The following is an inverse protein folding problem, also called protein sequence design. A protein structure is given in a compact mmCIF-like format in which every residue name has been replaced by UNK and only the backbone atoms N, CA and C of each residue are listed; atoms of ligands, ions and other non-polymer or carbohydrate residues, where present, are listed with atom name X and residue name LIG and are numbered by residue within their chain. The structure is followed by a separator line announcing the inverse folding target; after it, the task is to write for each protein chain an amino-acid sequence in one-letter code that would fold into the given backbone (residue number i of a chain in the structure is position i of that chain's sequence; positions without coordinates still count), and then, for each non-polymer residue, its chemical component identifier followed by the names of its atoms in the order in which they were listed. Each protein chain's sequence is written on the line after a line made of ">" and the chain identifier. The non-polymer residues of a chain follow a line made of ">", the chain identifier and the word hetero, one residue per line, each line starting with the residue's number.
data_IF_079649985182
#
_entry.id   IF_079649985182
#
_cell.length_a   1.000
_cell.length_b   1.000
_cell.length_c   1.000
_cell.angle_alpha   90.00
_cell.angle_beta   90.00
_cell.angle_gamma   90.00
#
_symmetry.space_group_name_H-M   'P 1'
#
loop_
_entity.id
_entity.type
_entity.pdbx_description
1 polymer ?
#
# COMPACT_ATOMS: atom_id res chain seq x y z
N UNK A 1 29.08 35.92 58.69
CA UNK A 1 28.04 36.52 59.43
C UNK A 1 26.79 36.51 58.66
N UNK A 2 25.77 35.75 59.06
CA UNK A 2 24.35 35.99 60.32
C UNK A 2 23.42 36.85 59.24
N UNK A 3 22.56 35.89 59.54
CA UNK A 3 21.04 36.96 59.78
C UNK A 3 19.90 35.81 58.99
N UNK A 4 19.27 35.46 60.52
CA UNK A 4 17.99 34.50 60.38
C UNK A 4 17.00 35.24 60.49
N UNK A 5 15.83 34.70 60.10
CA UNK A 5 14.32 35.44 60.97
C UNK A 5 13.17 35.27 60.09
N UNK A 6 12.28 35.14 60.30
CA UNK A 6 11.53 34.02 60.94
C UNK A 6 9.63 33.95 60.43
N UNK A 7 9.68 32.94 60.44
CA UNK A 7 7.48 32.85 60.14
C UNK A 7 6.89 33.99 59.94
N UNK A 8 5.64 33.69 59.41
CA UNK A 8 4.21 33.50 59.79
C UNK A 8 3.14 32.58 59.07
N UNK A 9 2.77 32.15 59.69
CA UNK A 9 1.44 31.49 59.23
C UNK A 9 0.35 31.98 58.67
N UNK A 10 -0.34 31.73 57.83
CA UNK A 10 -1.94 31.85 57.77
C UNK A 10 -2.69 30.91 57.16
N UNK A 11 -3.68 30.13 57.42
CA UNK A 11 -4.34 29.27 57.11
C UNK A 11 -5.40 29.82 56.32
N UNK A 12 -5.97 29.17 55.05
CA UNK A 12 -7.17 29.52 54.79
C UNK A 12 -7.70 28.53 53.42
N UNK A 13 -8.56 27.82 53.89
CA UNK A 13 -9.24 26.62 53.04
C UNK A 13 -9.94 27.25 51.62
N UNK A 14 -9.40 26.64 50.43
CA UNK A 14 -10.26 26.89 49.55
C UNK A 14 -10.18 25.27 48.60
N UNK A 15 -11.44 24.67 48.47
CA UNK A 15 -11.74 23.79 47.42
C UNK A 15 -11.45 24.13 46.10
N UNK A 16 -11.00 23.83 45.43
CA UNK A 16 -10.70 23.72 44.23
C UNK A 16 -10.95 22.72 43.20
N UNK A 17 -12.13 22.70 42.24
CA UNK A 17 -12.62 21.28 41.61
C UNK A 17 -12.05 21.56 40.59
N UNK A 18 -10.67 20.50 40.55
CA UNK A 18 -10.07 20.49 39.43
C UNK A 18 -10.62 19.70 38.02
N UNK A 19 -11.12 19.80 37.27
CA UNK A 19 -12.01 19.12 36.35
C UNK A 19 -10.50 18.85 35.27
N UNK A 20 -10.23 17.72 35.26
CA UNK A 20 -8.83 16.55 35.01
C UNK A 20 -10.08 16.91 33.33
N UNK A 21 -9.05 18.18 32.15
CA UNK A 21 -9.42 18.10 31.05
C UNK A 21 -7.87 17.27 30.05
N UNK A 22 -9.23 16.09 29.73
CA UNK A 22 -8.60 15.42 28.97
C UNK A 22 -7.97 15.69 27.67
N UNK A 23 -6.98 15.88 27.63
CA UNK A 23 -5.93 16.61 26.12
C UNK A 23 -5.96 15.16 26.08
N UNK A 24 -6.66 14.64 24.80
CA UNK A 24 -6.60 14.07 23.82
C UNK A 24 -5.54 14.63 22.67
N UNK A 25 -3.81 14.32 23.47
CA UNK A 25 -3.28 14.19 22.17
C UNK A 25 -3.75 13.38 20.56
N UNK A 26 -3.72 14.62 19.75
CA UNK A 26 -3.32 13.66 18.20
C UNK A 26 -2.30 13.75 18.19
N UNK A 27 -2.01 12.19 17.74
CA UNK A 27 -0.76 11.90 17.33
C UNK A 27 -0.60 12.40 16.16
N UNK A 28 0.65 12.95 16.29
CA UNK A 28 1.91 14.20 15.18
C UNK A 28 1.82 13.30 14.26
N UNK A 29 1.37 13.55 12.97
CA UNK A 29 1.43 13.06 11.88
C UNK A 29 2.81 12.85 11.49
N UNK A 30 3.84 12.28 11.33
CA UNK A 30 4.66 12.01 11.11
C UNK A 30 5.27 12.31 9.81
N UNK A 31 6.23 13.57 9.24
CA UNK A 31 6.08 13.50 7.48
C UNK A 31 6.74 12.20 6.73
N UNK A 32 5.99 11.53 5.90
CA UNK A 32 6.52 10.26 5.23
C UNK A 32 6.03 8.86 5.98
N UNK A 33 5.15 9.20 6.47
CA UNK A 33 4.43 7.79 7.06
C UNK A 33 3.10 7.26 6.77
N UNK A 34 2.79 6.24 5.70
CA UNK A 34 2.09 5.75 5.61
C UNK A 34 1.17 4.71 5.95
N UNK A 35 0.20 4.75 6.65
CA UNK A 35 -0.58 3.75 7.51
C UNK A 35 -0.84 2.84 6.83
N UNK A 36 -0.81 1.50 6.88
CA UNK A 36 -1.33 0.23 6.08
C UNK A 36 -2.22 -0.68 7.44
N UNK A 37 -3.34 -1.13 7.00
CA UNK A 37 -3.98 -2.18 7.92
C UNK A 37 -4.02 -3.89 7.56
N UNK A 38 -3.61 -5.17 8.19
CA UNK A 38 -3.51 -6.05 8.35
C UNK A 38 -5.04 -6.65 9.03
N UNK A 39 -5.40 -7.15 8.33
CA UNK A 39 -6.70 -8.26 8.51
C UNK A 39 -5.88 -9.14 9.73
N UNK A 40 -7.68 -9.14 10.99
CA UNK A 40 -7.05 -9.92 11.99
C UNK A 40 -8.11 -11.38 11.86
N UNK A 41 -9.18 -10.91 11.41
CA UNK A 41 -10.07 -12.53 11.17
C UNK A 41 -9.48 -13.40 9.53
N UNK A 42 -10.35 -14.77 9.37
CA UNK A 42 -10.60 -15.39 8.41
C UNK A 42 -10.55 -14.94 6.63
N UNK A 43 -11.08 -13.55 7.40
CA UNK A 43 -12.02 -12.92 6.16
C UNK A 43 -11.65 -11.19 6.52
N UNK A 44 -11.93 -10.41 5.80
CA UNK A 44 -12.16 -9.06 5.53
C UNK A 44 -13.13 -8.75 4.72
N UNK A 45 -14.21 -8.13 5.22
CA UNK A 45 -15.33 -7.35 4.18
C UNK A 45 -14.86 -6.09 3.96
N UNK A 46 -15.03 -6.12 2.86
CA UNK A 46 -14.83 -4.43 2.11
C UNK A 46 -16.19 -3.83 1.71
N UNK A 47 -16.96 -3.32 1.95
CA UNK A 47 -17.88 -2.19 1.55
C UNK A 47 -17.43 -1.38 0.43
N UNK A 48 -17.99 -1.49 -1.00
CA UNK A 48 -18.53 -0.13 -1.41
C UNK A 48 -18.34 1.30 -1.39
N UNK A 49 -19.73 1.49 -0.04
CA UNK A 49 -20.01 2.46 0.49
C UNK A 49 -20.38 2.02 1.76
N UNK A 50 -20.18 3.51 2.42
CA UNK A 50 -20.48 3.50 4.26
C UNK A 50 -21.86 3.00 4.42
N UNK A 51 -22.24 2.38 5.24
CA UNK A 51 -23.24 1.67 5.98
C UNK A 51 -23.73 3.16 6.06
N UNK A 52 -25.33 3.48 5.56
CA UNK A 52 -26.33 4.41 5.76
C UNK A 52 -26.63 4.50 7.14
N UNK A 53 -26.14 5.24 8.39
CA UNK A 53 -26.69 5.33 9.91
C UNK A 53 -28.27 5.52 9.61
N UNK A 54 -28.78 4.59 10.06
CA UNK A 54 -30.36 4.41 10.51
C UNK A 54 -30.45 5.54 11.63
N UNK A 55 -30.84 6.61 11.42
CA UNK A 55 -31.15 7.68 12.48
C UNK A 55 -32.83 7.47 12.56
N UNK A 56 -33.04 6.94 13.54
CA UNK A 56 -34.22 6.55 13.79
C UNK A 56 -34.92 7.50 14.51
N UNK A 57 -35.33 8.82 13.62
CA UNK A 57 -36.32 9.94 13.58
C UNK A 57 -37.21 9.98 13.01
N UNK A 58 -38.60 9.85 13.64
CA UNK A 58 -39.89 9.45 13.25
C UNK A 58 -40.27 10.47 11.85
N UNK A 59 -41.58 10.00 11.95
CA UNK A 59 -41.99 9.99 10.12
C UNK A 59 -42.22 11.16 9.31
N UNK A 60 -41.41 11.78 8.62
CA UNK A 60 -42.20 12.71 7.44
C UNK A 60 -42.38 12.82 5.95
N UNK A 61 -42.89 12.36 5.55
CA UNK A 61 -43.13 12.79 4.25
C UNK A 61 -42.28 12.35 2.97
N UNK A 62 -42.53 11.53 2.63
CA UNK A 62 -42.40 11.10 0.47
C UNK A 62 -42.26 12.40 -0.30
N UNK A 63 -40.55 11.46 -0.66
CA UNK A 63 -40.32 12.19 -2.10
C UNK A 63 -39.58 11.12 -2.66
N UNK A 64 -40.93 10.32 -3.98
CA UNK A 64 -40.10 9.75 -5.03
C UNK A 64 -38.97 10.16 -5.98
N UNK A 65 -37.80 9.49 -5.74
CA UNK A 65 -36.70 9.79 -7.12
C UNK A 65 -36.29 8.37 -7.43
N UNK A 66 -35.95 8.71 -9.34
CA UNK A 66 -35.89 7.59 -9.71
C UNK A 66 -34.66 7.04 -10.06
N UNK A 67 -34.49 5.76 -10.11
CA UNK A 67 -33.98 4.88 -10.26
C UNK A 67 -32.47 5.22 -11.51
N UNK A 68 -31.21 5.86 -11.72
CA UNK A 68 -30.65 5.65 -13.22
C UNK A 68 -30.07 3.90 -12.75
N UNK A 69 -30.06 3.50 -13.53
CA UNK A 69 -29.47 1.77 -13.69
C UNK A 69 -27.98 2.32 -14.36
N UNK A 70 -27.22 2.22 -13.56
CA UNK A 70 -25.71 1.94 -14.48
C UNK A 70 -25.52 0.68 -14.89
N UNK A 71 -24.96 0.62 -16.30
CA UNK A 71 -24.91 -0.48 -16.77
C UNK A 71 -23.71 -1.39 -15.82
N UNK A 72 -24.45 -2.95 -15.94
CA UNK A 72 -23.79 -3.82 -15.08
C UNK A 72 -22.66 -4.34 -15.78
N UNK A 73 -21.41 -3.94 -15.94
CA UNK A 73 -20.09 -4.27 -16.07
C UNK A 73 -19.59 -6.12 -15.43
N UNK A 74 -20.14 -6.84 -15.89
CA UNK A 74 -19.97 -8.74 -15.73
C UNK A 74 -18.94 -8.59 -15.63
N UNK A 75 -17.91 -8.61 -14.48
CA UNK A 75 -16.49 -9.06 -14.47
C UNK A 75 -16.42 -10.40 -14.32
N UNK A 76 -15.13 -10.74 -15.36
CA UNK A 76 -15.46 -12.33 -15.27
C UNK A 76 -14.61 -12.72 -14.60
N UNK A 77 -14.95 -14.58 -14.36
CA UNK A 77 -14.66 -15.44 -13.40
C UNK A 77 -13.41 -15.41 -13.18
N UNK A 78 -12.96 -15.44 -12.30
CA UNK A 78 -11.36 -15.52 -11.19
C UNK A 78 -10.92 -16.85 -11.60
N UNK A 79 -10.05 -17.23 -12.28
CA UNK A 79 -9.33 -18.29 -12.94
C UNK A 79 -9.12 -18.91 -11.70
N UNK A 80 -8.87 -20.68 -11.65
CA UNK A 80 -8.51 -20.80 -10.09
C UNK A 80 -7.17 -20.95 -10.08
N UNK A 81 -6.00 -20.65 -11.16
CA UNK A 81 -4.40 -21.11 -10.65
C UNK A 81 -3.82 -19.87 -11.02
N UNK A 82 -4.05 -18.17 -10.75
CA UNK A 82 -3.32 -17.76 -10.57
C UNK A 82 -2.91 -16.71 -9.53
N UNK A 83 -2.01 -15.95 -9.99
CA UNK A 83 -1.09 -14.81 -8.50
C UNK A 83 -2.23 -14.17 -7.47
N UNK A 84 -3.55 -13.90 -7.96
CA UNK A 84 -4.71 -13.60 -7.18
C UNK A 84 -4.99 -14.09 -5.86
N UNK A 85 -2.96 -13.78 -5.47
CA UNK A 85 -3.15 -14.08 -3.71
C UNK A 85 -4.28 -13.73 -2.77
N UNK A 86 -4.77 -12.61 -2.74
CA UNK A 86 -5.68 -12.09 -1.70
C UNK A 86 -7.23 -12.55 -2.00
N UNK A 87 -7.55 -13.72 -3.00
CA UNK A 87 -8.80 -14.48 -2.77
C UNK A 87 -9.85 -13.31 -2.48
N UNK A 88 -10.03 -13.11 -3.50
CA UNK A 88 -10.65 -11.63 -3.60
C UNK A 88 -12.73 -12.44 -4.03
N UNK A 89 -13.13 -11.91 -3.39
CA UNK A 89 -15.30 -12.73 -3.97
C UNK A 89 -15.73 -11.33 -3.80
N UNK A 90 -16.14 -11.20 -5.23
CA UNK A 90 -17.14 -9.69 -4.81
C UNK A 90 -18.70 -10.19 -4.31
N UNK A 91 -19.14 -9.36 -3.29
CA UNK A 91 -20.53 -9.51 -3.07
C UNK A 91 -21.51 -8.38 -3.55
N UNK A 92 -22.37 -8.45 -2.72
CA UNK A 92 -23.44 -7.26 -3.55
C UNK A 92 -23.18 -6.34 -3.01
N UNK A 93 -22.63 -5.87 -1.56
CA UNK A 93 -22.55 -4.40 -1.41
C UNK A 93 -20.51 -4.00 -1.33
N UNK A 94 -20.10 -5.20 -2.16
CA UNK A 94 -18.42 -4.70 -1.99
C UNK A 94 -17.68 -6.11 -2.39
N UNK A 95 -16.91 -6.06 -1.39
CA UNK A 95 -15.79 -7.65 -1.54
C UNK A 95 -15.35 -8.27 -0.42
N UNK A 96 -15.05 -9.42 -0.38
CA UNK A 96 -14.52 -10.27 1.17
C UNK A 96 -13.35 -11.31 -0.16
N UNK A 97 -12.21 -10.55 1.20
CA UNK A 97 -11.16 -10.87 1.03
C UNK A 97 -10.66 -12.27 1.75
N UNK A 98 -10.22 -13.58 1.81
CA UNK A 98 -9.74 -14.80 2.58
C UNK A 98 -8.14 -14.04 3.18
N UNK A 99 -7.78 -14.37 4.64
CA UNK A 99 -6.69 -14.37 5.19
C UNK A 99 -6.49 -15.35 6.06
N UNK A 100 -5.46 -16.09 6.14
CA UNK A 100 -4.50 -15.12 4.83
C UNK A 100 -4.58 -15.33 3.74
N UNK A 101 -3.39 -15.32 2.57
CA UNK A 101 -3.14 -14.96 1.75
C UNK A 101 -3.49 -16.35 0.68
N UNK A 102 -3.23 -16.78 -0.28
CA UNK A 102 -2.75 -17.90 -1.07
C UNK A 102 -1.47 -18.36 -0.44
N UNK A 103 -0.54 -17.10 -0.78
CA UNK A 103 0.78 -17.48 0.04
C UNK A 103 0.82 -17.65 1.47
N UNK A 104 -0.06 -17.75 2.41
CA UNK A 104 -0.33 -17.74 4.16
C UNK A 104 0.70 -16.28 4.41
N UNK A 105 0.57 -15.64 3.65
CA UNK A 105 1.03 -14.16 4.36
C UNK A 105 -0.28 -13.31 4.99
N UNK A 106 -0.41 -13.09 5.92
CA UNK A 106 -1.44 -11.77 6.12
C UNK A 106 -1.91 -10.92 5.22
N UNK A 107 -3.44 -10.88 4.98
CA UNK A 107 -4.04 -9.52 4.09
C UNK A 107 -3.53 -8.51 4.86
N UNK A 108 -3.06 -7.89 3.60
CA UNK A 108 -2.85 -6.38 3.67
C UNK A 108 -3.20 -5.19 2.94
N UNK A 109 -4.33 -4.69 3.72
CA UNK A 109 -4.41 -2.67 2.68
C UNK A 109 -3.97 -2.00 2.95
N UNK A 110 -3.59 -0.60 2.11
CA UNK A 110 -3.46 0.37 2.45
C UNK A 110 -4.40 1.31 2.51
N UNK A 111 -4.41 1.85 3.91
CA UNK A 111 -5.16 2.82 4.69
C UNK A 111 -5.40 4.27 3.84
N UNK A 112 -6.11 4.54 3.02
CA UNK A 112 -6.23 6.21 2.33
C UNK A 112 -7.03 7.45 3.50
N UNK A 113 -7.98 6.80 4.22
CA UNK A 113 -8.44 7.43 5.48
C UNK A 113 -9.03 7.24 6.52
N UNK A 114 -9.01 7.32 7.77
CA UNK A 114 -9.33 7.07 8.58
C UNK A 114 -10.71 7.98 9.84
N UNK A 115 -11.86 7.07 9.29
CA UNK A 115 -12.83 8.18 10.47
C UNK A 115 -13.58 7.21 11.68
N UNK A 116 -12.64 6.93 12.41
CA UNK A 116 -12.52 5.98 13.83
C UNK A 116 -12.82 4.14 13.25
N UNK A 117 -14.62 4.39 13.35
CA UNK A 117 -14.94 3.43 12.90
C UNK A 117 -14.33 2.59 11.72
N UNK A 118 -14.69 3.00 10.94
CA UNK A 118 -14.70 2.74 9.70
C UNK A 118 -13.25 3.38 9.07
N UNK A 119 -12.76 2.73 7.80
CA UNK A 119 -11.47 3.31 7.50
C UNK A 119 -11.75 3.23 5.76
N UNK A 120 -11.26 4.06 5.18
CA UNK A 120 -11.15 3.65 3.32
C UNK A 120 -9.82 3.10 3.27
N UNK A 121 -10.11 2.21 2.26
CA UNK A 121 -8.72 1.37 1.80
C UNK A 121 -8.47 1.48 0.01
N UNK A 122 -7.45 1.38 -0.29
CA UNK A 122 -7.29 0.83 -1.24
C UNK A 122 -6.91 -0.87 -0.95
N UNK A 123 -7.61 -1.21 -2.15
CA UNK A 123 -7.47 -2.87 -2.11
C UNK A 123 -6.80 -3.38 -3.54
N UNK A 124 -7.00 -4.61 -3.45
CA UNK A 124 -6.14 -5.44 -4.55
C UNK A 124 -7.10 -6.04 -5.28
N UNK A 125 -8.14 -5.21 -6.22
CA UNK A 125 -8.37 -5.79 -7.34
C UNK A 125 -8.44 -4.88 -8.37
N UNK A 126 -9.38 -5.59 -9.22
CA UNK A 126 -9.71 -4.58 -10.44
C UNK A 126 -10.67 -4.34 -10.81
N UNK A 127 -10.85 -2.74 -11.07
CA UNK A 127 -10.07 -2.18 -11.67
C UNK A 127 -8.63 -1.31 -10.90
N UNK A 128 -8.00 -1.25 -11.78
CA UNK A 128 -6.65 -0.85 -10.64
C UNK A 128 -7.39 0.29 -9.97
N UNK A 129 -6.40 1.02 -8.42
CA UNK A 129 -7.01 2.04 -7.55
C UNK A 129 -8.30 1.64 -6.99
N UNK A 130 -9.15 0.38 -7.67
CA UNK A 130 -10.21 0.41 -6.51
C UNK A 130 -10.34 0.24 -4.97
N UNK A 131 -10.67 1.12 -4.51
CA UNK A 131 -11.12 1.20 -2.87
C UNK A 131 -12.64 0.83 -2.71
N UNK A 132 -12.10 0.78 -1.38
CA UNK A 132 -13.83 0.59 -0.15
C UNK A 132 -13.53 0.79 0.89
N UNK A 133 -14.48 0.71 1.85
CA UNK A 133 -14.41 0.69 3.00
C UNK A 133 -14.45 -0.60 4.32
N UNK A 134 -13.30 -0.67 5.57
CA UNK A 134 -13.38 -1.39 6.51
C UNK A 134 -13.64 -0.84 7.91
N UNK A 135 -14.22 -2.12 8.21
CA UNK A 135 -14.35 -1.50 10.16
C UNK A 135 -12.80 -1.63 10.96
N UNK A 136 -12.41 -0.89 10.95
CA UNK A 136 -11.50 -0.55 12.45
C UNK A 136 -11.30 -2.04 13.26
N UNK A 137 -12.14 -2.45 14.06
CA UNK A 137 -11.92 -3.61 14.48
C UNK A 137 -11.54 -4.86 14.03
N UNK A 138 -11.71 -4.67 12.61
CA UNK A 138 -11.57 -6.29 11.93
C UNK A 138 -9.74 -6.13 11.41
N UNK A 139 -9.06 -4.71 11.47
CA UNK A 139 -7.57 -4.71 11.28
C UNK A 139 -6.52 -4.31 12.23
N UNK A 140 -5.41 -4.66 12.27
CA UNK A 140 -4.43 -3.85 13.16
C UNK A 140 -3.78 -2.82 12.32
N UNK A 141 -3.39 -1.87 12.56
CA UNK A 141 -3.32 -0.65 11.91
C UNK A 141 -1.83 -0.59 12.45
N UNK A 142 -0.76 -0.55 11.49
CA UNK A 142 0.18 0.35 11.39
C UNK A 142 0.88 1.02 10.42
N UNK A 143 1.91 1.77 10.64
CA UNK A 143 2.75 2.63 9.79
C UNK A 143 3.89 2.28 9.16
N UNK A 144 3.97 2.55 8.18
CA UNK A 144 5.78 2.58 7.44
C UNK A 144 6.55 4.06 6.78
N UNK A 145 7.62 4.15 7.22
CA UNK A 145 8.29 5.04 6.85
C UNK A 145 8.71 4.90 4.88
N UNK A 146 9.00 3.56 4.65
CA UNK A 146 9.43 3.19 3.45
C UNK A 146 7.85 3.72 2.45
N UNK A 147 8.79 3.93 1.37
CA UNK A 147 8.21 4.18 0.17
C UNK A 147 8.86 3.83 -1.42
N UNK A 148 8.06 3.56 -2.04
CA UNK A 148 8.73 3.13 -3.30
C UNK A 148 8.36 3.89 -4.36
N UNK A 149 9.08 4.12 -5.13
CA UNK A 149 9.06 5.12 -6.50
C UNK A 149 9.36 4.84 -7.98
N UNK A 150 8.90 4.52 -8.75
CA UNK A 150 9.15 4.34 -9.97
C UNK A 150 8.99 5.39 -11.08
N UNK A 151 10.21 5.53 -11.94
CA UNK A 151 10.11 6.37 -13.24
C UNK A 151 10.13 5.79 -14.57
N UNK A 152 9.53 5.55 -14.66
CA UNK A 152 9.34 4.53 -16.15
C UNK A 152 9.65 5.22 -17.47
N UNK A 153 9.76 6.62 -17.55
CA UNK A 153 10.85 7.43 -18.49
C UNK A 153 12.69 7.02 -17.89
N UNK A 154 12.92 6.50 -17.01
CA UNK A 154 14.26 6.43 -17.06
C UNK A 154 14.58 5.00 -16.85
N UNK A 155 13.56 3.96 -16.37
CA UNK A 155 13.60 2.85 -15.98
C UNK A 155 14.27 2.75 -14.49
N UNK A 156 14.10 3.75 -13.58
CA UNK A 156 14.58 4.09 -12.23
C UNK A 156 13.64 3.78 -11.14
N UNK A 157 13.82 3.16 -9.92
CA UNK A 157 13.44 2.56 -9.14
C UNK A 157 14.43 3.63 -7.84
N UNK A 158 13.41 4.18 -6.66
CA UNK A 158 14.15 4.23 -5.56
C UNK A 158 13.10 4.12 -4.54
N UNK A 159 13.92 3.85 -3.36
CA UNK A 159 13.55 3.23 -2.37
C UNK A 159 13.73 4.37 -0.95
N UNK A 160 12.98 5.08 -0.41
CA UNK A 160 12.97 5.84 0.67
C UNK A 160 12.56 5.23 2.06
N UNK A 161 13.62 5.67 3.05
CA UNK A 161 12.85 5.76 4.83
C UNK A 161 13.10 7.26 5.25
N UNK A 162 12.10 7.81 5.20
CA UNK A 162 11.36 8.88 5.58
C UNK A 162 11.83 9.58 4.24
N UNK A 163 12.70 11.06 4.90
CA UNK A 163 12.97 11.56 3.91
C UNK A 163 14.51 11.58 3.15
N UNK A 164 15.13 9.96 3.53
CA UNK A 164 16.41 9.53 3.46
C UNK A 164 16.08 8.34 2.00
N UNK A 165 17.16 8.62 1.20
CA UNK A 165 16.97 7.40 0.01
C UNK A 165 17.73 6.76 0.28
N UNK A 166 17.34 5.40 0.74
CA UNK A 166 17.42 4.05 1.17
C UNK A 166 18.46 2.96 -0.02
N UNK A 167 17.78 3.31 -1.16
CA UNK A 167 18.20 2.34 -2.33
C UNK A 167 17.92 2.56 -3.74
N UNK A 168 18.42 2.88 -4.54
CA UNK A 168 18.31 3.34 -5.95
C UNK A 168 18.77 2.28 -6.63
N UNK A 169 17.99 2.05 -8.25
CA UNK A 169 18.88 0.85 -8.89
C UNK A 169 17.44 1.14 -10.18
N UNK A 170 18.66 1.16 -11.46
CA UNK A 170 17.82 0.69 -12.67
C UNK A 170 17.04 -0.76 -12.67
N UNK A 171 15.89 -0.55 -13.44
CA UNK A 171 14.98 -2.07 -13.57
C UNK A 171 14.81 -1.98 -15.02
N UNK A 172 13.79 -3.34 -14.78
CA UNK A 172 13.41 -3.85 -16.36
C UNK A 172 11.63 -3.40 -16.28
N UNK A 173 11.26 -3.07 -16.93
CA UNK A 173 9.79 -2.54 -17.22
C UNK A 173 8.70 -3.49 -18.40
N UNK A 174 8.04 -3.00 -18.12
CA UNK A 174 6.90 -3.89 -18.91
C UNK A 174 7.04 -3.41 -20.90
N UNK A 175 7.07 -3.94 -21.84
CA UNK A 175 6.99 -3.65 -23.00
C UNK A 175 5.62 -2.72 -23.45
N UNK A 176 6.02 -2.04 -24.49
CA UNK A 176 4.75 -1.14 -25.21
C UNK A 176 3.92 -2.16 -25.23
N UNK A 177 3.65 -3.28 -25.67
CA UNK A 177 2.34 -3.59 -25.38
C UNK A 177 1.79 -4.63 -24.13
N UNK A 178 2.50 -4.33 -23.37
CA UNK A 178 2.24 -5.10 -21.63
C UNK A 178 2.84 -3.52 -20.53
N UNK A 179 2.50 -2.45 -20.65
CA UNK A 179 2.93 -1.87 -20.07
C UNK A 179 2.72 -2.24 -18.64
N UNK A 180 4.06 -1.63 -17.96
CA UNK A 180 3.71 -1.40 -16.58
C UNK A 180 2.74 -0.64 -15.87
N UNK A 181 1.52 -0.31 -15.20
CA UNK A 181 0.37 0.48 -15.15
C UNK A 181 1.04 1.54 -14.05
N UNK A 182 0.71 2.70 -14.26
CA UNK A 182 1.04 3.89 -13.51
C UNK A 182 -0.01 4.25 -12.94
N UNK A 183 0.37 4.85 -11.25
CA UNK A 183 -0.46 5.50 -10.51
C UNK A 183 0.06 4.65 -9.19
N UNK A 184 -0.58 4.93 -7.94
CA UNK A 184 -0.55 4.44 -6.64
C UNK A 184 -0.62 2.80 -6.09
N UNK A 185 -0.03 2.45 -6.21
CA UNK A 185 -0.11 0.92 -5.36
C UNK A 185 0.59 1.20 -3.89
N UNK A 186 0.72 -0.74 -3.70
CA UNK A 186 1.25 -1.37 -2.67
C UNK A 186 1.77 -2.29 -2.38
N UNK A 187 2.55 -2.89 -1.86
CA UNK A 187 3.15 -4.38 -1.55
C UNK A 187 2.54 -4.79 -0.84
N UNK A 188 1.41 -5.55 -1.41
CA UNK A 188 0.49 -6.84 -0.67
C UNK A 188 1.10 -7.69 0.44
N UNK A 189 2.12 -8.54 -0.19
CA UNK A 189 2.42 -9.43 0.39
C UNK A 189 4.37 -9.57 0.18
N UNK A 190 5.10 -10.40 1.10
CA UNK A 190 6.74 -10.71 0.30
C UNK A 190 6.59 -12.00 0.64
N UNK A 191 7.27 -12.50 -0.95
CA UNK A 191 7.68 -14.22 -1.25
C UNK A 191 9.22 -14.11 -1.09
N UNK A 192 9.54 -15.19 -0.98
CA UNK A 192 11.07 -15.35 -0.88
C UNK A 192 10.83 -16.88 -1.93
N UNK A 193 11.66 -16.89 -2.45
CA UNK A 193 11.88 -17.68 -3.90
C UNK A 193 13.00 -18.64 -2.64
N UNK A 194 13.13 -20.23 -3.07
CA UNK A 194 14.37 -21.43 -2.67
C UNK A 194 15.32 -20.83 -3.04
N UNK A 195 15.56 -20.39 -4.35
CA UNK A 195 16.49 -19.90 -5.29
C UNK A 195 16.40 -18.74 -5.96
N UNK A 196 17.81 -18.16 -6.36
CA UNK A 196 17.26 -16.47 -7.33
C UNK A 196 17.36 -17.00 -8.77
N UNK A 197 17.83 -17.66 -8.93
CA UNK A 197 17.73 -18.56 -10.54
C UNK A 197 16.92 -18.68 -11.24
N UNK A 198 15.65 -18.60 -10.95
CA UNK A 198 14.58 -18.16 -11.29
C UNK A 198 14.05 -17.29 -11.98
N UNK A 199 13.51 -17.27 -13.01
CA UNK A 199 12.68 -16.11 -13.63
C UNK A 199 12.20 -14.47 -12.84
N UNK A 200 11.64 -15.04 -11.41
CA UNK A 200 11.38 -14.34 -10.07
C UNK A 200 12.36 -13.85 -9.48
N UNK A 201 13.74 -14.54 -9.85
CA UNK A 201 14.76 -14.29 -9.01
C UNK A 201 14.64 -14.47 -7.42
N UNK A 202 15.21 -13.90 -6.51
CA UNK A 202 15.76 -14.59 -4.78
C UNK A 202 14.26 -13.92 -4.04
N UNK A 203 13.24 -12.73 -4.62
CA UNK A 203 12.25 -11.89 -3.91
C UNK A 203 10.97 -11.74 -5.02
N UNK A 204 9.46 -12.00 -4.59
CA UNK A 204 8.61 -11.16 -5.35
C UNK A 204 8.02 -10.62 -4.16
N UNK A 205 7.77 -9.47 -4.80
CA UNK A 205 6.70 -8.11 -4.09
C UNK A 205 5.44 -8.15 -5.00
N UNK A 206 4.57 -9.10 -4.74
CA UNK A 206 3.22 -8.70 -5.47
C UNK A 206 2.85 -7.05 -4.79
N UNK A 207 1.90 -6.58 -5.84
CA UNK A 207 1.18 -5.20 -5.53
C UNK A 207 -0.34 -5.65 -5.86
N UNK A 208 -1.20 -4.64 -5.22
CA UNK A 208 -2.34 -4.82 -5.61
C UNK A 208 -2.75 -4.02 -6.89
N UNK A 209 -1.77 -3.75 -7.75
CA UNK A 209 -2.15 -3.75 -9.30
C UNK A 209 -2.33 -4.60 -9.74
N UNK A 210 -2.61 -4.45 -11.35
CA UNK A 210 -2.95 -5.72 -12.29
C UNK A 210 -2.09 -4.82 -13.72
N UNK A 211 -2.25 -5.67 -14.57
CA UNK A 211 -1.97 -5.35 -16.13
C UNK A 211 -3.25 -4.47 -16.36
N UNK A 212 -3.52 -3.62 -16.87
CA UNK A 212 -4.51 -3.11 -18.10
C UNK A 212 -5.15 -3.57 -19.18
N UNK A 213 -3.98 -4.14 -19.94
CA UNK A 213 -4.33 -4.78 -21.19
C UNK A 213 -3.88 -6.42 -21.13
N UNK A 214 -3.42 -7.15 -20.52
CA UNK A 214 -3.77 -8.65 -20.70
C UNK A 214 -5.43 -8.58 -19.29
N UNK A 215 -6.11 -9.71 -19.98
CA UNK A 215 -7.10 -10.77 -19.07
C UNK A 215 -6.11 -11.64 -18.36
N UNK A 216 -5.37 -12.21 -18.40
CA UNK A 216 -4.40 -13.55 -17.98
C UNK A 216 -3.54 -13.06 -18.16
N UNK A 217 -2.64 -13.80 -17.29
CA UNK A 217 -0.73 -14.18 -17.50
C UNK A 217 -0.79 -15.61 -16.69
N UNK A 218 -0.27 -16.42 -17.33
CA UNK A 218 0.47 -17.96 -16.54
C UNK A 218 -0.66 -18.53 -16.05
N UNK A 219 -2.13 -18.35 -16.88
CA UNK A 219 -3.68 -19.12 -16.03
C UNK A 219 -4.31 -18.30 -15.36
N UNK A 220 -3.93 -16.93 -14.61
CA UNK A 220 -4.31 -16.42 -13.51
C UNK A 220 -4.38 -14.87 -13.96
N UNK A 221 -4.52 -13.95 -13.14
CA UNK A 221 -4.98 -13.01 -12.85
C UNK A 221 -3.49 -11.85 -13.46
N UNK A 222 -3.80 -11.53 -14.10
CA UNK A 222 -1.88 -10.29 -14.33
C UNK A 222 -1.45 -9.54 -13.83
N UNK A 223 -1.32 -9.95 -11.64
CA UNK A 223 -1.13 -9.27 -11.01
C UNK A 223 -0.04 -8.60 -11.37
N UNK A 224 0.46 -7.32 -11.30
CA UNK A 224 1.78 -6.89 -11.15
C UNK A 224 2.71 -6.88 -9.91
N UNK A 225 4.08 -7.34 -10.43
CA UNK A 225 4.73 -7.85 -9.16
C UNK A 225 6.43 -6.81 -9.38
N UNK A 226 7.37 -6.36 -8.32
CA UNK A 226 8.69 -6.05 -8.15
C UNK A 226 9.13 -7.60 -7.67
N UNK A 227 10.36 -7.86 -8.85
CA UNK A 227 10.73 -9.26 -8.16
C UNK A 227 12.39 -8.89 -8.87
N UNK A 228 13.25 -10.37 -8.18
CA UNK A 228 14.31 -10.22 -8.89
C UNK A 228 14.58 -10.62 -10.26
N UNK A 229 15.43 -11.26 -10.99
CA UNK A 229 15.66 -11.32 -12.20
C UNK A 229 17.30 -12.62 -12.22
N UNK A 230 16.68 -13.42 -12.97
CA UNK A 230 17.97 -14.10 -13.88
C UNK A 230 18.67 -13.83 -15.03
N UNK A 231 18.02 -12.65 -15.78
CA UNK A 231 18.43 -11.77 -16.47
C UNK A 231 18.90 -10.83 -16.46
N UNK A 232 20.05 -10.49 -15.54
CA UNK A 232 19.94 -8.84 -15.19
C UNK A 232 20.16 -8.00 -16.15
N UNK A 233 20.98 -8.71 -17.66
CA UNK A 233 21.36 -7.91 -19.05
C UNK A 233 20.28 -7.28 -19.33
N UNK A 234 19.04 -7.36 -18.92
CA UNK A 234 17.85 -6.67 -19.48
C UNK A 234 17.86 -5.36 -18.57
N UNK A 235 18.75 -5.21 -17.85
CA UNK A 235 18.18 -3.68 -16.42
C UNK A 235 18.14 -2.36 -17.64
N UNK A 236 17.12 -1.59 -17.13
CA UNK A 236 16.98 -0.29 -18.12
C UNK A 236 16.40 -0.57 -19.20
N UNK A 237 15.83 -1.98 -19.71
CA UNK A 237 14.87 -1.96 -21.03
C UNK A 237 13.62 -1.64 -20.35
N UNK A 238 12.98 -1.85 -21.75
CA UNK A 238 11.00 -2.42 -22.04
C UNK A 238 11.45 -3.85 -22.38
N UNK A 239 11.46 -5.14 -21.34
CA UNK A 239 11.78 -6.42 -21.50
C UNK A 239 10.73 -7.30 -20.84
N UNK A 240 9.37 -7.00 -20.04
CA UNK A 240 8.82 -7.66 -19.23
C UNK A 240 7.29 -7.69 -19.83
N UNK A 241 6.12 -8.73 -19.25
CA UNK A 241 4.73 -8.37 -19.28
C UNK A 241 3.88 -7.47 -18.34
N UNK A 242 4.72 -6.58 -17.62
CA UNK A 242 3.82 -5.21 -16.70
C UNK A 242 5.22 -5.57 -15.48
N UNK A 243 5.36 -6.67 -15.16
CA UNK A 243 6.02 -6.90 -13.88
C UNK A 243 7.50 -5.80 -14.12
N UNK A 244 8.26 -5.75 -13.04
CA UNK A 244 8.88 -4.77 -12.40
C UNK A 244 10.38 -5.39 -12.37
N UNK A 245 11.29 -5.81 -12.96
CA UNK A 245 12.64 -6.54 -12.87
C UNK A 245 13.55 -6.05 -11.74
N UNK A 246 14.08 -6.11 -10.91
CA UNK A 246 15.25 -5.59 -10.15
C UNK A 246 16.37 -6.33 -9.77
N UNK A 247 17.44 -6.33 -9.93
CA UNK A 247 18.85 -6.96 -9.49
C UNK A 247 19.07 -7.46 -8.27
N UNK A 248 19.26 -8.78 -8.17
CA UNK A 248 18.78 -10.01 -7.15
C UNK A 248 19.28 -9.20 -5.94
N UNK A 249 20.27 -9.01 -5.63
CA UNK A 249 21.00 -8.43 -4.88
C UNK A 249 20.12 -7.15 -4.54
N UNK A 250 19.41 -6.23 -5.10
CA UNK A 250 19.26 -4.89 -4.32
C UNK A 250 17.14 -5.71 -3.64
N UNK A 251 16.93 -6.13 -4.43
CA UNK A 251 15.74 -6.80 -3.93
C UNK A 251 15.58 -7.51 -3.16
N UNK A 252 17.04 -8.47 -2.20
CA UNK A 252 17.01 -9.00 -1.20
C UNK A 252 16.74 -7.83 -0.27
N UNK A 253 18.00 -6.59 -0.34
CA UNK A 253 18.03 -5.69 0.64
C UNK A 253 16.41 -4.87 0.79
N UNK A 254 15.85 -4.45 -0.26
CA UNK A 254 14.47 -4.21 0.07
C UNK A 254 13.62 -5.01 0.64
N UNK A 255 13.43 -6.16 -0.34
CA UNK A 255 12.44 -7.20 0.99
C UNK A 255 12.64 -7.19 1.74
N UNK A 256 13.88 -7.37 2.40
CA UNK A 256 14.77 -7.42 3.68
C UNK A 256 14.42 -6.35 5.38
N UNK A 257 13.94 -4.94 4.14
CA UNK A 257 13.33 -3.79 4.96
C UNK A 257 12.28 -3.55 4.99
N UNK A 258 11.65 -3.54 3.69
CA UNK A 258 10.30 -2.98 3.68
C UNK A 258 9.33 -3.96 4.09
N UNK A 259 8.08 -3.30 5.22
CA UNK A 259 6.99 -3.96 5.25
C UNK A 259 5.92 -4.43 4.28
N UNK A 260 5.09 -5.92 4.44
CA UNK A 260 3.91 -5.65 3.52
C UNK A 260 3.12 -3.94 3.70
N UNK A 261 2.67 -3.48 2.62
CA UNK A 261 1.77 -2.27 2.70
C UNK A 261 2.66 -1.28 2.55
N UNK A 262 4.00 -1.42 2.33
CA UNK A 262 4.64 -0.32 1.52
C UNK A 262 4.04 0.49 0.54
N UNK A 263 3.86 1.97 0.27
CA UNK A 263 3.47 2.44 -0.90
C UNK A 263 3.90 2.54 -2.02
N UNK A 264 3.43 2.42 -2.79
CA UNK A 264 4.63 2.37 -4.61
C UNK A 264 3.88 3.28 -5.43
N UNK A 265 4.65 4.16 -5.40
CA UNK A 265 3.61 5.35 -6.67
C UNK A 265 4.95 5.56 -8.20
N UNK A 266 4.38 4.93 -9.23
CA UNK A 266 4.89 4.86 -10.77
C UNK A 266 4.32 5.61 -11.02
N UNK A 267 5.17 6.67 -11.48
CA UNK A 267 5.35 7.70 -12.95
C UNK A 267 5.54 7.24 -14.16
N UNK A 268 4.96 7.75 -15.12
CA UNK A 268 4.84 7.75 -16.07
C UNK A 268 6.28 8.27 -16.36
N UNK A 269 6.48 9.85 -15.99
CA UNK A 269 7.67 11.06 -16.48
C UNK A 269 8.44 11.34 -14.88
N UNK A 270 9.75 11.22 -15.05
CA UNK A 270 10.31 11.86 -13.38
C UNK A 270 9.26 12.74 -12.89
N UNK A 271 8.84 12.64 -11.81
CA UNK A 271 8.38 13.53 -10.73
C UNK A 271 9.19 14.87 -10.67
N UNK A 272 8.50 15.77 -10.30
CA UNK A 272 9.01 17.02 -10.23
C UNK A 272 10.14 17.28 -8.92
N UNK A 273 9.38 16.10 -8.05
CA UNK A 273 10.44 16.32 -6.71
C UNK A 273 11.87 15.40 -7.18
N UNK A 274 11.54 14.77 -7.79
CA UNK A 274 13.48 14.40 -8.22
C UNK A 274 14.53 15.27 -8.88
N UNK A 275 15.22 15.49 -8.02
CA UNK A 275 16.50 15.94 -9.22
C UNK A 275 16.88 15.32 -10.40
N UNK A 276 17.12 16.19 -11.12
CA UNK A 276 17.60 15.44 -12.83
C UNK A 276 18.66 14.61 -12.93
N UNK A 277 18.75 13.28 -13.57
CA UNK A 277 20.01 12.97 -12.91
C UNK A 277 20.93 13.28 -13.88
N UNK A 278 21.87 13.60 -13.37
CA UNK A 278 23.63 13.74 -13.55
C UNK A 278 23.56 12.85 -14.51
N UNK A 279 23.94 13.20 -16.02
CA UNK A 279 24.53 12.28 -16.82
C UNK A 279 26.02 12.11 -16.65
N UNK A 280 26.82 11.22 -15.56
CA UNK A 280 27.85 11.11 -15.18
C UNK A 280 28.55 10.45 -14.14
N UNK A 281 27.90 9.42 -14.10
CA UNK A 281 28.67 7.92 -12.92
C UNK A 281 28.03 6.95 -13.89
N UNK A 282 28.72 6.40 -14.75
CA UNK A 282 29.05 5.11 -15.21
C UNK A 282 30.11 4.38 -14.22
N UNK A 283 29.49 3.65 -13.20
CA UNK A 283 30.14 2.87 -12.25
C UNK A 283 30.29 1.70 -12.76
N UNK A 284 31.76 2.20 -13.66
CA UNK A 284 32.81 0.76 -14.62
C UNK A 284 33.40 0.14 -13.16
N UNK A 285 32.79 -0.44 -12.08
CA UNK A 285 33.61 -1.32 -11.69
C UNK A 285 34.68 -2.37 -12.43
N UNK A 286 35.56 -2.52 -12.20
CA UNK A 286 36.35 -3.60 -13.25
C UNK A 286 35.86 -4.89 -12.30
N UNK A 287 35.78 -6.41 -13.25
CA UNK A 287 35.42 -6.87 -12.87
C UNK A 287 36.52 -7.66 -12.27
N UNK A 288 36.88 -8.87 -11.60
CA UNK A 288 37.69 -9.67 -11.51
C UNK A 288 37.88 -10.67 -12.51
#
# INVERSE_FOLDING_TARGET
>A
VLGASACSKGSSSSSDDSAEETTTTASAVTPYQTTYATAKGTKLTVLTELPKTVVTNPPSSTSSTSSTTAPKTTMPAIPRNGLNSAGVKKTADGYEFSNPTYYKNPLVVDVLENQGEWMKVLITARPNHTTGWIKADDVTIAATEYRMELDLSTFHLKVFKGADLFVETDVVIGKDSTPTPVGHFFVTEKIKNQTDTGIYGAWILPTNGYSEVLDTFDGGLPQIAFHGTNQPELVGTKASNGCVRIPNDVVVKIAGAIPAGTPIDIYATTPPSWPPRTTGSSSTQPRP
#
